data_IF_122192106317
#
_entry.id   IF_122192106317
#
_cell.length_a   1.000
_cell.length_b   1.000
_cell.length_c   1.000
_cell.angle_alpha   90.00
_cell.angle_beta   90.00
_cell.angle_gamma   90.00
#
_symmetry.space_group_name_H-M   'P 1'
#
loop_
_entity.id
_entity.type
_entity.pdbx_description
1 polymer ?
#
# COMPACT_ATOMS: atom_id res chain seq x y z
N UNK A 1 -2.76 -54.97 -5.68
CA UNK A 1 -3.91 -53.96 -5.34
C UNK A 1 -3.35 -52.94 -4.81
N UNK A 2 -2.32 -52.93 -3.68
CA UNK A 2 -1.63 -52.02 -3.18
C UNK A 2 -1.10 -51.01 -3.79
N UNK A 3 -0.06 -51.29 -5.00
CA UNK A 3 0.58 -50.11 -5.87
C UNK A 3 -0.13 -49.25 -6.63
N UNK A 4 -1.49 -49.90 -7.53
CA UNK A 4 -2.38 -48.56 -7.57
C UNK A 4 -2.69 -48.08 -6.84
N UNK A 5 -3.35 -48.13 -5.14
CA UNK A 5 -3.25 -47.30 -4.41
C UNK A 5 -2.84 -46.21 -3.71
N UNK A 6 -1.34 -46.62 -3.57
CA UNK A 6 -0.17 -45.86 -3.18
C UNK A 6 0.05 -44.95 -4.48
N UNK A 7 0.09 -45.27 -5.88
CA UNK A 7 -0.19 -44.10 -6.89
C UNK A 7 -1.41 -42.95 -7.24
N UNK A 8 -2.47 -43.73 -6.74
CA UNK A 8 -3.76 -42.59 -6.71
C UNK A 8 -3.66 -41.74 -5.21
N UNK A 9 -2.60 -42.13 -4.33
CA UNK A 9 -2.62 -41.88 -2.51
C UNK A 9 -1.69 -40.17 -3.14
N UNK A 10 -0.36 -40.64 -4.21
CA UNK A 10 0.60 -39.79 -4.70
C UNK A 10 0.14 -38.77 -5.20
N UNK A 11 -1.18 -39.06 -6.49
CA UNK A 11 -1.57 -38.24 -7.78
C UNK A 11 -2.37 -37.01 -6.80
N UNK A 12 -3.16 -37.83 -5.83
CA UNK A 12 -3.87 -37.00 -5.01
C UNK A 12 -3.36 -35.93 -3.84
N UNK A 13 -2.00 -35.94 -3.66
CA UNK A 13 -1.38 -35.20 -3.03
C UNK A 13 -0.68 -33.84 -3.84
N UNK A 14 -0.50 -34.34 -4.54
CA UNK A 14 0.41 -33.48 -5.78
C UNK A 14 -0.63 -32.50 -6.44
N UNK A 15 -1.70 -32.70 -6.71
CA UNK A 15 -3.09 -32.08 -7.58
C UNK A 15 -2.86 -30.67 -7.06
N UNK A 16 -3.16 -30.43 -5.91
CA UNK A 16 -3.78 -29.15 -5.28
C UNK A 16 -2.02 -28.03 -5.38
N UNK A 17 -0.99 -28.78 -6.11
CA UNK A 17 0.11 -27.90 -6.30
C UNK A 17 0.38 -27.80 -8.10
N UNK A 18 -0.86 -28.80 -8.67
CA UNK A 18 -0.54 -28.12 -9.94
C UNK A 18 -0.96 -27.56 -10.51
N UNK A 19 -2.48 -27.33 -9.21
CA UNK A 19 -3.94 -26.37 -9.39
C UNK A 19 -3.32 -25.19 -8.52
N UNK A 20 -2.42 -24.59 -8.42
CA UNK A 20 -1.85 -23.43 -7.51
C UNK A 20 -2.22 -22.16 -8.41
N UNK A 21 -3.32 -21.76 -8.07
CA UNK A 21 -4.02 -20.49 -8.78
C UNK A 21 -2.77 -19.74 -8.25
N UNK A 22 -2.16 -18.83 -9.02
CA UNK A 22 -1.03 -17.76 -8.85
C UNK A 22 -1.69 -16.59 -8.31
N UNK A 23 -1.55 -16.11 -6.41
CA UNK A 23 -1.90 -15.29 -6.35
C UNK A 23 -0.98 -14.25 -6.22
N UNK A 24 -1.64 -13.04 -7.28
CA UNK A 24 -1.28 -12.31 -7.18
C UNK A 24 -0.64 -11.15 -6.11
N UNK A 25 0.54 -10.98 -5.92
CA UNK A 25 1.23 -9.87 -3.89
C UNK A 25 -0.20 -8.61 -4.91
N UNK A 26 -0.29 -8.33 -3.71
CA UNK A 26 -0.98 -6.43 -3.23
C UNK A 26 0.09 -5.85 -3.72
N UNK A 27 -0.78 -4.92 -4.53
CA UNK A 27 -0.06 -4.17 -5.70
C UNK A 27 0.31 -3.02 -4.20
N UNK A 28 1.44 -2.12 -4.28
CA UNK A 28 2.18 -1.31 -3.74
C UNK A 28 2.02 -0.32 -4.16
N UNK A 29 1.15 0.24 -5.19
CA UNK A 29 1.09 1.21 -6.18
C UNK A 29 1.00 2.65 -5.74
N UNK A 30 0.24 3.06 -3.97
CA UNK A 30 -0.07 4.16 -3.51
C UNK A 30 0.46 3.94 -1.84
N UNK A 31 0.82 4.91 -1.48
CA UNK A 31 1.08 5.46 -0.02
C UNK A 31 0.61 5.87 0.40
N UNK A 32 -0.01 5.95 1.87
CA UNK A 32 -0.47 7.41 2.82
C UNK A 32 0.42 7.96 3.83
N UNK A 33 0.65 8.97 3.92
CA UNK A 33 1.11 9.59 4.76
C UNK A 33 0.32 10.55 5.78
N UNK A 34 0.97 11.02 7.12
CA UNK A 34 0.30 11.57 7.73
C UNK A 34 1.33 12.56 8.81
N UNK A 35 1.51 13.37 10.06
CA UNK A 35 2.04 13.93 10.85
C UNK A 35 2.61 12.67 12.06
N UNK A 36 1.99 11.21 12.14
CA UNK A 36 2.87 10.42 12.35
C UNK A 36 3.55 9.56 12.33
N UNK A 37 4.06 9.76 10.81
CA UNK A 37 5.43 9.47 10.08
C UNK A 37 6.59 10.34 10.36
N UNK A 38 7.79 9.69 10.44
CA UNK A 38 9.03 10.27 10.02
C UNK A 38 8.97 11.17 8.76
N UNK A 39 8.90 12.48 9.05
CA UNK A 39 9.26 13.58 7.60
C UNK A 39 9.57 12.86 6.92
N UNK A 40 9.66 12.81 5.72
CA UNK A 40 9.96 12.26 4.10
C UNK A 40 10.79 13.02 3.37
N UNK A 41 11.99 13.10 2.90
CA UNK A 41 12.56 13.80 2.08
C UNK A 41 12.11 13.79 0.75
N UNK A 42 12.50 14.45 -0.77
CA UNK A 42 12.30 14.00 -2.12
C UNK A 42 13.34 12.72 -1.79
N UNK A 43 14.36 12.54 -1.63
CA UNK A 43 14.92 11.52 -2.58
C UNK A 43 14.04 10.03 -1.00
N UNK A 44 13.73 10.00 -0.39
CA UNK A 44 13.04 8.81 -0.03
C UNK A 44 11.95 8.81 -0.55
N UNK A 45 10.85 9.69 -1.16
CA UNK A 45 9.85 9.38 -2.27
C UNK A 45 10.37 8.60 -3.43
N UNK A 46 11.61 9.43 -3.78
CA UNK A 46 12.20 8.84 -5.20
C UNK A 46 13.16 7.13 -4.86
N UNK A 47 13.13 6.95 -3.74
CA UNK A 47 13.72 5.57 -3.04
C UNK A 47 12.04 4.83 -2.77
N UNK A 48 11.27 5.12 -2.49
CA UNK A 48 10.09 4.73 -2.86
C UNK A 48 9.74 4.37 -4.11
N UNK A 49 9.40 5.32 -4.63
CA UNK A 49 9.15 5.56 -5.90
C UNK A 49 10.14 3.67 -7.43
N UNK A 50 11.32 4.37 -6.75
CA UNK A 50 12.30 3.38 -7.69
C UNK A 50 12.39 1.78 -7.28
N UNK A 51 12.26 1.73 -6.16
CA UNK A 51 12.73 0.62 -5.30
C UNK A 51 11.24 -0.29 -4.74
N UNK A 52 10.05 0.25 -4.36
CA UNK A 52 8.71 -0.39 -3.78
C UNK A 52 7.93 -0.23 -4.98
N UNK A 53 8.04 0.80 -6.45
CA UNK A 53 6.77 0.76 -7.09
C UNK A 53 6.14 1.29 -7.01
N UNK A 54 5.46 1.99 -5.97
CA UNK A 54 4.74 3.08 -5.71
C UNK A 54 4.84 4.35 -6.46
N UNK A 55 3.38 4.63 -6.94
CA UNK A 55 3.24 5.63 -8.13
C UNK A 55 2.59 6.67 -7.18
N UNK A 56 1.54 6.93 -6.45
CA UNK A 56 0.88 7.79 -5.82
C UNK A 56 1.50 7.87 -4.93
N UNK A 57 0.67 8.95 -3.98
CA UNK A 57 1.16 9.45 -2.18
C UNK A 57 -0.23 10.23 -2.02
N UNK A 58 -0.79 9.86 -0.93
CA UNK A 58 -2.23 10.17 -0.27
C UNK A 58 -1.62 11.23 0.65
N UNK A 59 -1.51 12.36 1.16
CA UNK A 59 -0.97 13.07 2.43
C UNK A 59 -2.20 13.68 3.20
N UNK A 60 -1.55 13.54 4.67
CA UNK A 60 -3.22 14.28 5.33
C UNK A 60 -2.86 15.36 5.42
N UNK A 61 -3.85 16.06 5.10
CA UNK A 61 -3.86 17.74 5.21
C UNK A 61 -4.51 17.92 6.19
N UNK A 62 -5.75 17.51 6.99
CA UNK A 62 -6.48 18.22 8.01
C UNK A 62 -7.18 16.94 8.75
N UNK A 63 -7.56 17.24 10.03
CA UNK A 63 -8.72 16.01 10.71
C UNK A 63 -9.69 17.17 11.62
N UNK A 64 -10.77 16.38 11.43
CA UNK A 64 -11.71 17.20 12.51
C UNK A 64 -11.69 18.76 11.74
N UNK A 65 -12.26 19.42 12.95
CA UNK A 65 -12.68 20.88 12.53
C UNK A 65 -11.24 21.53 13.01
N UNK A 66 -10.38 21.07 13.63
CA UNK A 66 -9.29 22.43 14.30
C UNK A 66 -7.86 21.78 13.96
N UNK A 67 -7.35 20.72 13.27
CA UNK A 67 -6.10 19.96 13.26
C UNK A 67 -5.83 20.32 11.53
N UNK A 68 -4.83 20.72 11.46
CA UNK A 68 -4.32 20.88 9.78
C UNK A 68 -2.78 20.48 10.17
N UNK A 69 -2.02 19.65 9.39
CA UNK A 69 -0.90 19.37 9.80
C UNK A 69 0.22 20.25 8.98
N UNK A 70 1.03 20.84 9.58
CA UNK A 70 1.89 21.74 9.32
C UNK A 70 2.90 21.17 8.37
N UNK A 71 3.12 19.81 7.94
CA UNK A 71 3.66 19.29 7.19
C UNK A 71 3.65 18.86 5.74
N UNK A 72 2.34 18.75 6.00
CA UNK A 72 1.28 18.76 4.36
C UNK A 72 2.30 18.90 3.31
N UNK A 73 2.05 20.76 3.03
CA UNK A 73 2.81 21.12 2.52
C UNK A 73 4.12 20.58 1.57
N UNK A 74 4.73 20.69 2.78
CA UNK A 74 6.19 19.94 2.33
C UNK A 74 6.25 18.73 1.51
N UNK A 75 5.56 17.87 2.81
CA UNK A 75 5.54 16.36 1.62
C UNK A 75 5.03 16.40 0.38
N UNK A 76 3.92 17.36 0.18
CA UNK A 76 3.13 17.22 -1.15
C UNK A 76 4.02 17.77 -2.29
N UNK A 77 4.97 18.67 -1.88
CA UNK A 77 5.90 19.15 -2.77
C UNK A 77 7.19 18.33 -2.81
N UNK A 78 7.26 17.69 -2.01
CA UNK A 78 9.27 16.51 -2.29
C UNK A 78 8.66 15.31 -2.86
N UNK A 79 7.15 14.87 -2.83
CA UNK A 79 6.35 14.00 -3.27
C UNK A 79 5.99 13.87 -5.00
N UNK A 80 5.53 15.68 -5.39
CA UNK A 80 5.71 15.50 -6.44
C UNK A 80 6.78 15.88 -7.42
N UNK A 81 8.07 16.45 -6.49
CA UNK A 81 9.36 16.54 -6.99
C UNK A 81 9.61 15.11 -7.19
N UNK A 82 9.67 14.58 -6.22
CA UNK A 82 10.11 12.79 -6.95
C UNK A 82 9.25 12.27 -8.40
N UNK A 83 8.58 12.82 -8.42
CA UNK A 83 8.07 12.28 -9.58
C UNK A 83 6.62 11.09 -9.28
N UNK A 84 6.03 11.17 -8.40
CA UNK A 84 4.92 11.00 -7.61
C UNK A 84 3.47 11.26 -8.00
N UNK A 85 2.86 10.67 -8.42
CA UNK A 85 1.01 11.51 -8.15
C UNK A 85 0.44 11.77 -6.82
N UNK A 86 0.19 13.14 -6.69
CA UNK A 86 0.23 13.25 -4.98
C UNK A 86 -1.29 13.71 -5.01
N UNK A 87 -1.81 13.50 -3.59
CA UNK A 87 -3.59 13.14 -3.31
C UNK A 87 -3.31 14.15 -1.78
N UNK A 88 -4.72 14.64 -1.02
CA UNK A 88 -4.82 14.78 0.14
C UNK A 88 -6.34 14.36 0.65
N UNK A 89 -5.46 13.99 1.95
CA UNK A 89 -7.07 12.99 2.70
C UNK A 89 -7.47 14.04 4.23
N UNK A 90 -8.82 14.14 3.64
CA UNK A 90 -9.23 15.12 5.19
C UNK A 90 -9.73 13.72 6.08
N UNK A 91 -8.97 13.48 7.82
CA UNK A 91 -9.24 12.54 8.33
C UNK A 91 -10.91 13.57 9.31
N UNK A 92 -12.04 12.71 8.77
CA UNK A 92 -13.40 13.20 9.09
C UNK A 92 -13.46 12.64 11.01
N UNK A 93 -13.71 14.06 11.64
CA UNK A 93 -14.80 13.69 12.93
C UNK A 93 -15.80 14.46 13.09
N UNK A 94 -17.23 13.18 13.17
CA UNK A 94 -18.43 13.33 12.74
C UNK A 94 -19.00 13.83 14.19
N UNK A 95 -19.38 14.35 14.45
CA UNK A 95 -20.42 14.90 15.70
C UNK A 95 -21.79 14.45 15.93
N UNK A 96 -22.14 13.35 15.16
CA UNK A 96 -23.25 12.99 14.56
C UNK A 96 -23.40 12.13 13.57
N UNK A 97 -23.80 10.87 13.47
CA UNK A 97 -24.26 9.62 12.61
C UNK A 97 -25.19 10.56 11.46
N UNK A 98 -25.02 10.38 10.56
CA UNK A 98 -26.29 10.94 9.52
C UNK A 98 -27.09 10.08 9.44
#
# INVERSE_FOLDING_TARGET
MKFKKILAGLGAFIAPFIFAVSVFAARTDMLDISGNNTTLSQSDFTSIRNNYGVKAVTVKTSEGSTYAWSGAKGAIQNATNAGLYTNGYHFARFGTLC
#
